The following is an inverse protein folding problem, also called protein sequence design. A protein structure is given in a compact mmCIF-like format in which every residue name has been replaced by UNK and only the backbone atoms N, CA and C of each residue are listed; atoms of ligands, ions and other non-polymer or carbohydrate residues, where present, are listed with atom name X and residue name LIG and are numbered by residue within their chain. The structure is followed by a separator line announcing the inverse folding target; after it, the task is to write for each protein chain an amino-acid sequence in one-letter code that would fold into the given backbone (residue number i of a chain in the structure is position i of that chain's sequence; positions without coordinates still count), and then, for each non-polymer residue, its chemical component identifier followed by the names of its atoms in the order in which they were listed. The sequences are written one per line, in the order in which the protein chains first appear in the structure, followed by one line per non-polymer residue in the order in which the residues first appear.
data_IF_016872960411
#
_entry.id   IF_016872960411
#
_cell.length_a   1.000
_cell.length_b   1.000
_cell.length_c   1.000
_cell.angle_alpha   90.00
_cell.angle_beta   90.00
_cell.angle_gamma   90.00
#
_symmetry.space_group_name_H-M   'P 1'
#
loop_
_entity.id
_entity.type
_entity.pdbx_description
1 polymer ?
#
# COMPACT_ATOMS: atom_id res chain seq x y z
N UNK A 1 7.08 40.97 -9.30
CA UNK A 1 7.82 40.56 -10.68
C UNK A 1 8.43 41.50 -11.52
N UNK A 2 9.60 41.95 -11.70
CA UNK A 2 10.03 42.94 -12.51
C UNK A 2 10.47 42.70 -13.85
N UNK A 3 9.72 43.76 -14.81
CA UNK A 3 9.56 43.32 -16.23
C UNK A 3 11.32 43.46 -16.80
N UNK A 4 12.43 43.51 -16.12
CA UNK A 4 13.61 43.47 -16.90
C UNK A 4 13.64 41.76 -16.41
N UNK A 5 13.58 41.16 -15.08
CA UNK A 5 13.04 39.94 -15.18
C UNK A 5 13.18 38.90 -16.33
N UNK A 6 11.92 39.25 -16.53
CA UNK A 6 11.01 38.82 -17.88
C UNK A 6 12.09 38.58 -18.86
N UNK A 7 12.08 39.67 -19.23
CA UNK A 7 12.82 40.20 -20.76
C UNK A 7 14.37 38.88 -20.69
N UNK A 8 15.29 39.21 -19.31
CA UNK A 8 16.53 38.18 -19.41
C UNK A 8 16.05 36.91 -19.23
N UNK A 9 14.81 36.17 -19.39
CA UNK A 9 14.55 34.96 -18.91
C UNK A 9 14.07 34.84 -20.44
N UNK A 10 13.49 35.93 -21.28
CA UNK A 10 12.93 35.11 -22.74
C UNK A 10 14.44 35.32 -23.38
N UNK A 11 15.75 36.76 -23.30
CA UNK A 11 16.16 36.44 -23.98
C UNK A 11 17.66 34.95 -24.15
N UNK A 12 17.21 34.38 -22.56
CA UNK A 12 18.30 33.74 -22.82
C UNK A 12 17.51 32.36 -22.81
N UNK A 13 15.95 32.25 -22.92
CA UNK A 13 15.12 31.27 -23.96
C UNK A 13 15.67 30.86 -25.31
N UNK A 14 15.75 32.47 -25.51
CA UNK A 14 15.77 32.05 -27.74
C UNK A 14 17.12 31.92 -27.47
N UNK A 15 18.35 32.50 -26.86
CA UNK A 15 19.86 32.04 -27.18
C UNK A 15 19.95 29.99 -27.08
N UNK A 16 19.28 29.80 -26.07
CA UNK A 16 18.97 28.56 -25.86
C UNK A 16 18.46 28.24 -27.23
N UNK A 17 17.21 28.67 -27.68
CA UNK A 17 16.70 27.96 -28.64
C UNK A 17 17.52 27.70 -29.87
N UNK A 18 18.38 29.07 -30.08
CA UNK A 18 19.59 29.12 -31.46
C UNK A 18 20.43 27.85 -31.46
N UNK A 19 20.65 27.55 -30.01
CA UNK A 19 22.10 26.94 -29.79
C UNK A 19 21.36 25.61 -30.13
N UNK A 20 20.25 25.01 -30.09
CA UNK A 20 19.83 23.83 -30.14
C UNK A 20 19.33 24.02 -31.89
N UNK A 21 18.57 24.59 -32.17
CA UNK A 21 18.97 24.45 -34.08
C UNK A 21 19.94 24.78 -35.18
N UNK A 22 21.24 25.09 -34.56
CA UNK A 22 22.83 24.96 -34.85
C UNK A 22 23.63 23.71 -34.29
N UNK A 23 23.58 23.16 -33.26
CA UNK A 23 23.57 21.98 -32.92
C UNK A 23 22.42 20.92 -32.64
N UNK A 24 21.93 20.37 -33.63
CA UNK A 24 20.72 19.71 -33.45
C UNK A 24 21.16 18.54 -32.28
N UNK A 25 20.31 18.11 -31.40
CA UNK A 25 20.95 17.30 -29.65
C UNK A 25 20.70 15.91 -31.16
N UNK A 26 21.96 15.34 -31.73
CA UNK A 26 21.75 13.88 -31.88
C UNK A 26 20.95 12.90 -31.33
N UNK A 27 19.91 12.45 -31.65
CA UNK A 27 19.30 11.41 -31.20
C UNK A 27 19.86 11.08 -29.85
N UNK A 28 19.08 11.18 -29.10
CA UNK A 28 19.10 11.61 -27.67
C UNK A 28 20.19 9.97 -27.09
N UNK A 29 21.52 10.25 -27.10
CA UNK A 29 22.53 9.31 -26.29
C UNK A 29 21.49 8.52 -25.06
N UNK A 30 21.05 7.82 -25.11
CA UNK A 30 19.66 6.96 -24.15
C UNK A 30 20.72 6.09 -23.48
N UNK A 31 21.76 6.30 -22.57
CA UNK A 31 22.36 5.83 -21.58
C UNK A 31 21.98 4.60 -21.17
N UNK A 32 21.44 2.88 -22.05
CA UNK A 32 21.39 2.19 -21.71
C UNK A 32 22.14 1.70 -20.16
N UNK A 33 21.33 1.01 -19.32
CA UNK A 33 21.94 0.33 -18.49
C UNK A 33 22.46 -1.29 -18.84
N UNK A 34 23.72 -1.23 -18.51
CA UNK A 34 24.89 -2.11 -18.97
C UNK A 34 24.68 -3.33 -19.66
N UNK A 35 23.36 -3.77 -19.94
CA UNK A 35 22.48 -5.07 -20.24
C UNK A 35 22.00 -4.77 -21.46
N UNK A 36 22.67 -5.29 -22.63
CA UNK A 36 21.71 -4.95 -24.15
C UNK A 36 20.53 -5.47 -24.07
N UNK A 37 20.19 -6.55 -23.25
CA UNK A 37 19.05 -6.99 -23.33
C UNK A 37 17.64 -6.05 -21.99
N UNK A 38 17.85 -5.07 -21.99
CA UNK A 38 16.75 -4.57 -20.89
C UNK A 38 16.56 -3.12 -22.06
N UNK A 39 14.62 -2.51 -21.99
CA UNK A 39 14.46 -1.87 -22.67
C UNK A 39 15.07 -0.32 -22.25
N UNK A 40 14.31 0.68 -23.27
CA UNK A 40 14.98 2.45 -22.53
C UNK A 40 15.01 2.82 -21.64
N UNK A 41 16.01 2.97 -21.01
CA UNK A 41 15.88 3.62 -19.61
C UNK A 41 14.61 4.76 -19.43
N UNK A 42 13.19 4.68 -18.52
CA UNK A 42 12.42 5.25 -18.19
C UNK A 42 12.61 5.53 -16.82
N UNK A 43 13.13 6.49 -16.71
CA UNK A 43 13.28 7.50 -15.95
C UNK A 43 12.72 9.02 -15.89
N UNK A 44 11.12 8.84 -15.14
CA UNK A 44 10.56 10.30 -15.26
C UNK A 44 10.51 10.79 -13.93
N UNK A 45 10.59 11.94 -13.88
CA UNK A 45 10.08 12.69 -12.71
C UNK A 45 8.69 13.60 -12.95
N UNK A 46 7.98 13.37 -11.73
CA UNK A 46 6.54 14.49 -11.43
C UNK A 46 6.45 15.28 -10.49
N UNK A 47 5.81 15.60 -10.41
CA UNK A 47 5.62 17.01 -9.30
C UNK A 47 4.16 16.56 -8.91
N UNK A 48 3.51 15.58 -9.57
CA UNK A 48 2.45 15.18 -8.89
C UNK A 48 2.25 13.74 -9.06
N UNK A 49 1.98 13.25 -7.67
CA UNK A 49 1.53 11.60 -7.83
C UNK A 49 0.68 10.74 -8.44
N UNK A 50 -0.41 11.20 -9.02
CA UNK A 50 -1.85 11.42 -10.15
C UNK A 50 -0.74 11.35 -11.84
N UNK A 51 -0.04 12.38 -11.62
CA UNK A 51 0.26 12.34 -13.29
C UNK A 51 1.39 11.30 -13.25
N UNK A 52 2.22 10.67 -12.23
CA UNK A 52 3.17 9.78 -12.57
C UNK A 52 2.30 8.28 -12.13
N UNK A 53 1.53 8.13 -12.15
CA UNK A 53 0.48 7.26 -11.94
C UNK A 53 -0.24 7.01 -13.25
N UNK A 54 -0.98 7.99 -13.64
CA UNK A 54 -1.21 7.92 -15.06
C UNK A 54 -0.40 7.80 -16.44
N UNK A 55 0.98 8.26 -16.01
CA UNK A 55 1.85 8.14 -17.08
C UNK A 55 2.18 6.50 -17.11
N UNK A 56 2.46 6.22 -15.48
CA UNK A 56 3.08 4.63 -15.45
C UNK A 56 1.91 3.79 -16.34
N UNK A 57 0.41 3.85 -15.93
CA UNK A 57 -0.72 3.13 -16.59
C UNK A 57 -0.62 3.31 -17.98
N UNK A 58 -0.29 4.25 -18.61
CA UNK A 58 -0.25 4.77 -19.70
C UNK A 58 0.93 3.97 -20.57
N UNK A 59 2.02 3.70 -19.74
CA UNK A 59 3.33 2.70 -20.34
C UNK A 59 3.17 1.34 -20.61
N UNK A 60 3.49 1.28 -22.15
CA UNK A 60 3.83 -0.36 -22.17
C UNK A 60 4.52 -0.83 -21.44
N UNK A 61 5.86 -0.79 -20.82
CA UNK A 61 7.04 -0.74 -20.12
C UNK A 61 6.57 -1.21 -18.63
N UNK A 62 7.23 -2.22 -18.25
CA UNK A 62 6.60 -2.74 -16.84
C UNK A 62 7.78 -1.58 -16.31
N UNK A 63 6.99 -0.79 -15.30
CA UNK A 63 7.10 0.79 -14.61
C UNK A 63 6.26 0.91 -13.35
N UNK A 64 7.20 1.24 -12.45
CA UNK A 64 6.86 1.81 -11.41
C UNK A 64 6.67 3.11 -10.40
N UNK A 65 6.18 3.51 -9.97
CA UNK A 65 6.22 4.89 -9.21
C UNK A 65 6.62 4.70 -7.48
N UNK A 66 7.78 5.44 -7.71
CA UNK A 66 8.46 6.03 -6.54
C UNK A 66 8.59 7.15 -5.99
N UNK A 67 8.31 7.61 -4.64
CA UNK A 67 8.29 9.22 -3.86
C UNK A 67 9.48 9.32 -3.58
N UNK A 68 9.91 10.24 -3.78
CA UNK A 68 11.65 11.05 -3.33
C UNK A 68 11.04 12.03 -2.74
N UNK A 69 11.73 12.08 -1.23
CA UNK A 69 12.03 13.15 -0.72
C UNK A 69 13.23 13.78 -0.81
N UNK A 70 13.06 15.27 -0.97
CA UNK A 70 14.50 16.21 -0.80
C UNK A 70 14.28 16.82 0.47
N UNK A 71 16.27 16.69 1.01
CA UNK A 71 16.07 17.55 2.51
C UNK A 71 15.95 19.31 2.57
N UNK A 72 16.36 19.78 0.92
CA UNK A 72 16.33 21.02 0.88
C UNK A 72 14.59 21.26 0.38
N UNK A 73 13.79 20.73 0.51
CA UNK A 73 12.39 21.16 -0.20
C UNK A 73 11.33 21.32 1.50
N UNK A 74 10.16 21.72 1.58
CA UNK A 74 9.32 21.62 2.36
C UNK A 74 9.38 20.34 3.23
N UNK A 75 8.94 20.31 4.55
CA UNK A 75 9.11 19.06 5.31
C UNK A 75 8.18 18.60 4.10
N UNK A 76 8.03 16.51 4.30
CA UNK A 76 7.14 16.10 3.50
C UNK A 76 6.63 15.85 2.06
N UNK A 77 7.37 17.14 1.29
CA UNK A 77 7.11 17.57 0.21
C UNK A 77 7.86 16.52 -1.03
N UNK A 78 7.21 15.82 -1.35
CA UNK A 78 7.53 14.73 -2.31
C UNK A 78 7.47 15.13 -3.86
N UNK A 79 8.58 14.26 -4.64
CA UNK A 79 8.67 14.54 -6.31
C UNK A 79 8.49 12.81 -6.69
N UNK A 80 7.67 12.62 -8.12
CA UNK A 80 7.90 11.23 -8.26
C UNK A 80 8.52 10.81 -9.33
N UNK A 81 9.01 9.42 -9.05
CA UNK A 81 9.76 8.73 -9.74
C UNK A 81 9.21 7.63 -10.85
N UNK A 82 9.20 7.74 -11.71
CA UNK A 82 8.50 6.65 -12.74
C UNK A 82 9.48 6.11 -13.51
N UNK A 83 9.97 4.37 -13.32
CA UNK A 83 11.06 3.34 -13.46
C UNK A 83 10.86 2.42 -13.63
N UNK A 84 11.85 1.39 -13.53
CA UNK A 84 11.34 -0.04 -13.74
C UNK A 84 12.19 -0.89 -12.47
N UNK A 85 11.83 -1.65 -11.55
CA UNK A 85 12.72 -1.69 -10.50
C UNK A 85 14.03 -2.23 -10.67
N UNK A 86 14.69 -2.67 -11.47
CA UNK A 86 15.79 -3.14 -12.01
C UNK A 86 17.01 -1.60 -12.49
N UNK A 87 15.66 -0.87 -12.68
CA UNK A 87 16.93 0.68 -13.48
C UNK A 87 17.08 1.36 -12.17
N UNK A 88 15.99 1.75 -10.79
CA UNK A 88 15.53 2.25 -10.15
C UNK A 88 16.84 1.46 -9.40
N UNK A 89 17.20 0.22 -8.96
CA UNK A 89 18.43 -0.44 -8.22
C UNK A 89 19.53 -0.11 -8.64
N UNK A 90 19.54 -0.41 -10.15
CA UNK A 90 21.27 0.61 -10.43
C UNK A 90 21.38 1.96 -9.72
N UNK A 91 20.81 3.23 -9.98
CA UNK A 91 21.03 3.93 -9.60
C UNK A 91 20.92 4.31 -7.76
N UNK A 92 19.79 3.84 -7.22
CA UNK A 92 19.80 3.57 -5.60
C UNK A 92 20.59 3.11 -4.99
N UNK A 93 21.94 1.23 -5.51
CA UNK A 93 22.84 0.88 -5.17
C UNK A 93 23.97 1.95 -5.15
N UNK A 94 24.23 2.51 -6.09
CA UNK A 94 25.29 3.21 -6.65
C UNK A 94 25.18 4.73 -5.92
N UNK A 95 24.16 5.62 -6.06
CA UNK A 95 23.98 6.97 -5.89
C UNK A 95 23.04 6.80 -4.57
N UNK A 96 22.97 6.05 -3.13
CA UNK A 96 22.60 6.05 -2.08
C UNK A 96 22.43 7.25 -1.46
N UNK A 97 23.36 7.83 -1.59
CA UNK A 97 23.02 9.78 -0.55
C UNK A 97 21.96 9.95 -1.43
N UNK A 98 22.21 10.10 -2.92
CA UNK A 98 21.01 11.12 -3.21
C UNK A 98 19.66 10.79 -3.49
N UNK A 99 19.25 9.27 -3.29
CA UNK A 99 18.19 8.73 -3.38
C UNK A 99 18.11 7.74 -2.25
N UNK A 100 18.81 8.35 -0.82
CA UNK A 100 18.51 8.07 0.54
C UNK A 100 16.49 7.71 1.04
N UNK A 101 16.02 9.12 0.75
CA UNK A 101 14.56 9.18 0.96
C UNK A 101 13.57 8.74 -0.07
N UNK A 102 14.08 7.45 -0.26
CA UNK A 102 12.75 6.89 -1.27
C UNK A 102 11.40 5.76 -0.74
N UNK A 103 10.56 5.84 -1.05
CA UNK A 103 9.27 5.01 -1.24
C UNK A 103 8.43 4.50 -2.20
N UNK A 104 8.22 3.47 -2.51
CA UNK A 104 7.25 2.46 -2.97
C UNK A 104 6.16 3.38 -2.95
N UNK A 105 5.28 4.04 -4.22
CA UNK A 105 4.37 3.62 -3.95
C UNK A 105 3.55 2.56 -5.01
N UNK A 106 2.44 2.14 -3.28
CA UNK A 106 1.61 1.17 -3.80
C UNK A 106 0.50 1.39 -4.49
N UNK A 107 0.70 1.00 -5.55
CA UNK A 107 -0.96 1.57 -6.19
C UNK A 107 -2.11 1.15 -6.14
N UNK A 108 -3.30 2.49 -6.23
CA UNK A 108 -4.62 1.53 -5.72
C UNK A 108 -5.15 0.12 -6.97
N UNK A 109 -5.32 -0.51 -6.06
CA UNK A 109 -6.35 -1.90 -7.04
C UNK A 109 -4.83 -2.84 -7.25
N UNK A 110 -3.61 -2.58 -7.04
CA UNK A 110 -2.41 -3.05 -7.67
C UNK A 110 -2.56 -4.66 -6.70
N UNK A 111 -2.42 -5.77 -7.14
CA UNK A 111 -1.83 -7.29 -6.50
C UNK A 111 -0.59 -6.74 -5.71
N UNK A 112 -0.74 -6.98 -4.30
CA UNK A 112 0.45 -7.30 -3.11
C UNK A 112 0.39 -7.92 -2.46
N UNK A 113 1.90 -7.85 -1.61
CA UNK A 113 2.07 -9.08 -0.89
C UNK A 113 1.66 -8.44 0.96
N UNK A 114 1.70 -9.45 1.62
CA UNK A 114 0.74 -9.38 2.70
C UNK A 114 2.27 -8.28 3.80
N UNK A 115 1.73 -7.05 4.45
CA UNK A 115 3.41 -6.72 5.04
C UNK A 115 2.58 -5.76 6.00
N UNK A 116 3.31 -5.72 6.96
CA UNK A 116 3.35 -4.90 8.55
C UNK A 116 4.31 -3.72 8.18
N UNK A 117 3.63 -2.68 9.35
CA UNK A 117 4.13 -1.77 9.61
C UNK A 117 4.43 -1.34 10.85
N UNK A 118 5.41 -1.95 12.11
CA UNK A 118 5.18 -2.44 13.49
C UNK A 118 6.10 -0.56 13.95
N UNK A 119 5.32 -0.30 15.38
CA UNK A 119 6.30 0.43 15.63
C UNK A 119 5.92 0.86 17.29
N UNK A 120 6.54 0.86 18.08
CA UNK A 120 6.26 1.81 19.56
C UNK A 120 6.98 2.97 19.99
N UNK A 121 6.85 3.22 20.38
CA UNK A 121 7.65 4.26 21.74
C UNK A 121 8.85 3.77 22.83
N UNK A 122 10.03 3.29 22.73
CA UNK A 122 10.96 2.47 23.81
C UNK A 122 10.75 2.99 25.47
N UNK A 123 10.86 4.57 25.10
CA UNK A 123 10.83 4.86 26.22
C UNK A 123 9.30 4.89 27.46
N UNK A 124 8.31 4.74 26.60
CA UNK A 124 7.29 4.62 27.30
C UNK A 124 6.85 2.99 27.38
N UNK A 125 7.54 2.29 26.61
CA UNK A 125 7.25 0.57 27.03
C UNK A 125 8.34 -0.35 27.09
N UNK A 126 9.48 -0.04 28.10
CA UNK A 126 10.53 -0.63 28.80
C UNK A 126 10.17 -2.12 29.30
N UNK A 127 8.87 -2.51 29.20
CA UNK A 127 9.21 -3.57 29.48
C UNK A 127 8.57 -4.62 28.39
N UNK A 128 8.76 -3.77 27.53
CA UNK A 128 8.61 -4.85 26.01
C UNK A 128 9.60 -5.32 25.31
N UNK A 129 9.97 -6.84 24.82
CA UNK A 129 10.40 -7.01 23.82
C UNK A 129 10.00 -6.79 22.96
N UNK A 130 10.62 -6.18 21.42
CA UNK A 130 10.18 -6.03 20.24
C UNK A 130 10.16 -7.37 19.28
N UNK A 131 11.49 -7.88 19.58
CA UNK A 131 11.99 -9.24 18.83
C UNK A 131 10.78 -10.41 19.22
N UNK A 132 10.50 -10.60 20.41
CA UNK A 132 9.28 -11.32 21.17
C UNK A 132 7.86 -11.30 20.19
N UNK A 133 7.72 -9.67 20.32
CA UNK A 133 6.63 -9.44 19.90
C UNK A 133 5.91 -9.67 18.51
N UNK A 134 7.00 -9.32 17.69
CA UNK A 134 7.65 -9.40 16.53
C UNK A 134 7.21 -11.28 15.89
N UNK A 135 7.73 -12.12 16.92
CA UNK A 135 7.88 -13.73 16.53
C UNK A 135 6.29 -14.27 16.80
N UNK A 136 5.77 -13.33 17.79
CA UNK A 136 4.39 -13.97 18.10
C UNK A 136 3.48 -13.54 17.02
N UNK A 137 3.60 -12.25 16.62
CA UNK A 137 2.92 -11.81 15.98
C UNK A 137 3.30 -12.53 14.43
N UNK A 138 3.89 -13.10 13.96
CA UNK A 138 4.25 -13.76 12.83
C UNK A 138 4.13 -15.16 12.69
N UNK A 139 4.07 -15.69 13.90
CA UNK A 139 3.25 -16.92 14.29
C UNK A 139 1.70 -17.02 14.12
N UNK A 140 1.16 -16.07 15.10
CA UNK A 140 -0.09 -15.65 15.02
C UNK A 140 -0.56 -15.77 13.51
N UNK A 141 0.22 -14.84 12.89
CA UNK A 141 -0.66 -13.94 11.27
C UNK A 141 -0.09 -15.97 10.44
N UNK A 142 0.91 -16.22 10.57
CA UNK A 142 0.94 -17.46 9.46
C UNK A 142 -0.31 -18.62 9.93
N UNK A 143 -0.71 -18.57 11.23
CA UNK A 143 -1.82 -19.66 12.10
C UNK A 143 -2.83 -19.07 11.09
N UNK A 144 -3.17 -17.50 11.17
CA UNK A 144 -4.87 -16.80 10.67
C UNK A 144 -4.57 -17.40 9.01
N UNK A 145 -3.10 -17.01 8.37
CA UNK A 145 -3.14 -17.90 6.89
C UNK A 145 -3.47 -18.58 6.12
N UNK A 146 -3.33 -19.86 7.50
CA UNK A 146 -3.46 -21.46 7.33
C UNK A 146 -4.94 -21.49 7.35
N UNK A 147 -5.62 -21.23 8.23
CA UNK A 147 -7.23 -20.85 8.97
C UNK A 147 -8.13 -20.42 7.63
N UNK A 148 -7.60 -19.47 7.75
CA UNK A 148 -8.59 -18.40 6.65
C UNK A 148 -8.45 -18.95 5.23
N UNK A 149 -7.15 -19.30 4.57
CA UNK A 149 -6.60 -19.06 3.16
C UNK A 149 -6.22 -20.57 2.57
N UNK A 150 -5.65 -21.84 3.73
CA UNK A 150 -5.29 -22.74 3.87
C UNK A 150 -3.79 -22.86 3.04
N UNK A 151 -3.09 -21.56 3.36
CA UNK A 151 -1.84 -20.97 2.98
C UNK A 151 -0.75 -21.28 3.96
N UNK A 152 0.07 -22.23 4.22
CA UNK A 152 1.15 -22.42 5.10
C UNK A 152 2.06 -21.64 4.76
N UNK A 153 2.60 -21.26 6.07
CA UNK A 153 4.00 -20.49 5.84
C UNK A 153 4.69 -20.26 7.11
N UNK A 154 5.99 -19.98 7.47
CA UNK A 154 6.71 -19.59 8.54
C UNK A 154 7.29 -18.46 8.47
N UNK A 155 7.92 -17.90 9.63
CA UNK A 155 8.91 -17.50 9.72
C UNK A 155 10.16 -16.98 8.75
N UNK A 156 10.06 -18.21 7.66
CA UNK A 156 11.11 -18.49 6.89
C UNK A 156 10.66 -17.68 5.58
N UNK A 157 9.43 -17.15 5.71
CA UNK A 157 8.79 -16.49 4.32
C UNK A 157 8.74 -15.48 4.89
N UNK A 158 9.06 -14.32 5.82
CA UNK A 158 9.02 -13.73 6.05
C UNK A 158 10.13 -12.58 6.37
N UNK A 159 10.41 -11.61 5.23
CA UNK A 159 11.22 -10.63 5.22
C UNK A 159 11.27 -9.63 6.41
N UNK A 160 11.78 -9.49 7.50
CA UNK A 160 12.20 -8.54 8.64
C UNK A 160 13.02 -7.76 8.18
N UNK A 161 13.14 -6.70 8.45
CA UNK A 161 13.27 -4.90 8.07
C UNK A 161 13.61 -4.75 9.03
N UNK A 162 14.24 -3.49 9.46
CA UNK A 162 14.73 -2.94 10.79
C UNK A 162 15.16 -1.59 10.49
N UNK A 163 14.37 -0.02 11.58
CA UNK A 163 14.69 1.14 11.45
C UNK A 163 14.63 1.44 12.51
N UNK A 164 14.80 0.57 14.27
CA UNK A 164 14.80 0.84 15.17
C UNK A 164 15.90 2.23 15.71
N UNK A 165 15.64 2.86 16.52
CA UNK A 165 16.37 3.63 17.15
C UNK A 165 16.23 3.34 18.58
N UNK A 166 17.43 3.99 19.40
CA UNK A 166 16.81 3.91 20.92
C UNK A 166 15.96 4.97 21.38
N UNK A 167 15.11 5.53 20.63
CA UNK A 167 13.45 6.28 20.87
C UNK A 167 12.67 5.52 20.67
N UNK A 168 12.84 4.90 19.33
CA UNK A 168 11.44 3.69 18.57
C UNK A 168 11.83 2.56 17.97
N UNK A 169 10.95 1.20 18.52
CA UNK A 169 10.70 0.51 17.73
C UNK A 169 10.36 0.99 16.26
N UNK A 170 10.89 0.19 15.09
CA UNK A 170 9.95 0.35 13.78
C UNK A 170 11.29 -1.00 12.96
N UNK A 171 9.94 -1.65 12.42
CA UNK A 171 10.20 -2.55 11.96
C UNK A 171 8.94 -2.57 10.45
N UNK A 172 9.47 -3.30 9.26
CA UNK A 172 8.47 -3.24 8.23
C UNK A 172 8.89 -4.92 8.14
N UNK A 173 7.65 -5.51 8.49
CA UNK A 173 7.02 -7.52 7.96
C UNK A 173 6.99 -7.43 6.26
N UNK A 174 7.35 -8.48 5.69
CA UNK A 174 6.97 -8.06 4.42
C UNK A 174 6.60 -9.95 4.29
N UNK A 175 5.74 -10.45 3.57
CA UNK A 175 5.32 -11.86 3.74
C UNK A 175 5.52 -12.08 2.16
N UNK A 176 6.52 -12.97 1.97
CA UNK A 176 7.22 -13.75 0.62
C UNK A 176 6.12 -14.93 0.82
N UNK A 177 4.89 -15.27 0.36
CA UNK A 177 3.95 -15.91 0.58
C UNK A 177 4.23 -16.97 -1.13
N UNK A 178 4.07 -18.41 -0.75
CA UNK A 178 4.43 -19.32 -1.89
C UNK A 178 3.18 -19.28 -2.59
N UNK A 179 3.05 -18.90 -3.76
CA UNK A 179 2.26 -18.96 -4.55
C UNK A 179 0.62 -18.21 -3.86
N UNK A 180 1.07 -17.19 -3.67
CA UNK A 180 -0.50 -16.26 -3.45
C UNK A 180 -0.07 -15.33 -2.59
N UNK A 181 -0.78 -14.09 -3.32
CA UNK A 181 -0.62 -12.68 -3.25
C UNK A 181 -1.98 -11.93 -2.74
N UNK A 182 -2.44 -10.70 -2.13
CA UNK A 182 -3.39 -9.88 -1.77
C UNK A 182 -4.36 -9.36 -3.51
N UNK A 183 -5.35 -9.46 -3.35
CA UNK A 183 -5.88 -8.73 -4.41
C UNK A 183 -5.47 -7.41 -4.62
N UNK A 184 -5.36 -6.47 -3.04
CA UNK A 184 -4.46 -5.24 -3.44
C UNK A 184 -4.38 -4.79 -1.72
N UNK A 185 -3.97 -4.32 -1.17
CA UNK A 185 -3.62 -3.32 -0.08
C UNK A 185 -4.56 -3.12 1.15
N UNK A 186 -5.65 -3.10 0.19
CA UNK A 186 -7.22 -2.82 1.10
C UNK A 186 -7.73 -3.92 1.69
N UNK A 187 -7.82 -4.89 0.67
CA UNK A 187 -7.87 -6.69 1.57
C UNK A 187 -7.16 -6.94 2.18
N UNK A 188 -5.27 -6.63 1.91
CA UNK A 188 -4.68 -6.93 3.33
C UNK A 188 -5.05 -6.06 4.90
N UNK A 189 -5.40 -4.96 5.18
CA UNK A 189 -6.20 -3.94 5.41
C UNK A 189 -7.21 -4.94 6.26
N UNK A 190 -8.08 -4.83 5.61
CA UNK A 190 -9.36 -5.82 5.73
C UNK A 190 -9.05 -7.20 6.50
N UNK A 191 -8.14 -8.20 5.94
CA UNK A 191 -7.55 -9.37 6.62
C UNK A 191 -7.12 -8.58 8.21
N UNK A 192 -5.79 -8.01 8.36
CA UNK A 192 -5.61 -7.19 9.13
C UNK A 192 -6.64 -6.78 10.47
N UNK A 193 -7.69 -5.94 10.13
CA UNK A 193 -8.53 -5.62 11.22
C UNK A 193 -9.42 -6.52 11.36
N UNK A 194 -9.30 -7.94 10.54
CA UNK A 194 -10.18 -9.02 11.40
C UNK A 194 -9.63 -9.83 12.06
N UNK A 195 -8.43 -10.48 11.82
CA UNK A 195 -7.49 -11.12 12.72
C UNK A 195 -7.20 -10.55 14.19
N UNK A 196 -7.17 -9.25 14.38
CA UNK A 196 -6.99 -8.31 15.59
C UNK A 196 -7.82 -7.83 15.85
N UNK A 197 -9.57 -8.01 15.50
CA UNK A 197 -10.52 -7.84 16.20
C UNK A 197 -10.58 -7.79 17.54
N UNK A 198 -10.28 -9.35 18.23
CA UNK A 198 -10.21 -9.12 19.46
C UNK A 198 -9.18 -8.08 20.64
N UNK A 199 -8.43 -7.75 20.17
CA UNK A 199 -7.32 -7.00 20.54
C UNK A 199 -8.44 -5.41 20.30
N UNK A 200 -8.45 -4.93 19.39
CA UNK A 200 -9.04 -3.96 19.24
C UNK A 200 -10.30 -3.63 20.03
N UNK A 201 -10.89 -4.56 20.32
CA UNK A 201 -12.56 -4.42 21.26
C UNK A 201 -12.00 -4.20 22.73
N UNK A 202 -11.00 -5.09 23.03
CA UNK A 202 -10.31 -4.82 24.51
C UNK A 202 -10.04 -3.42 23.97
N UNK A 203 -9.27 -2.59 23.43
CA UNK A 203 -8.27 -1.21 23.69
C UNK A 203 -9.92 -0.27 23.93
N UNK A 204 -11.23 -0.43 22.58
CA UNK A 204 -11.86 0.04 23.04
C UNK A 204 -12.58 0.61 24.77
N UNK A 205 -12.94 -0.99 25.32
CA UNK A 205 -13.39 -1.24 26.55
C UNK A 205 -12.51 -0.06 27.83
N UNK A 206 -11.48 -0.47 27.27
CA UNK A 206 -10.21 0.11 28.55
C UNK A 206 -10.51 1.91 28.03
N UNK A 207 -10.54 2.40 27.19
CA UNK A 207 -10.66 3.79 26.84
C UNK A 207 -12.54 4.62 27.17
N UNK A 208 -13.23 3.84 27.52
CA UNK A 208 -14.51 4.16 28.19
C UNK A 208 -14.40 4.06 29.26
N UNK A 209 -13.78 3.31 30.06
CA UNK A 209 -13.90 3.19 31.74
C UNK A 209 -12.94 4.20 32.37
N UNK A 210 -12.13 5.21 31.50
CA UNK A 210 -11.63 6.11 31.88
C UNK A 210 -12.53 7.46 31.78
N UNK A 211 -12.87 7.67 31.42
CA UNK A 211 -14.11 8.54 30.82
C UNK A 211 -15.30 8.65 31.83
N UNK A 212 -15.55 7.46 32.25
CA UNK A 212 -16.71 7.55 33.68
C UNK A 212 -16.87 7.66 34.89
N UNK A 213 -15.49 8.35 35.30
CA UNK A 213 -15.16 8.26 36.81
C UNK A 213 -15.55 9.58 37.03
N UNK A 214 -17.11 10.23 36.63
CA UNK A 214 -17.29 11.15 36.71
C UNK A 214 -19.23 11.26 37.22
N UNK A 215 -19.38 10.83 37.64
CA UNK A 215 -20.65 10.62 37.81
C UNK A 215 -21.03 9.44 39.21
N UNK A 216 -21.26 10.12 40.47
CA UNK A 216 -21.70 9.57 41.70
C UNK A 216 -23.89 9.66 41.58
N UNK A 217 -23.99 8.60 41.50
CA UNK A 217 -25.36 8.56 42.07
C UNK A 217 -25.94 6.79 42.24
N UNK A 218 -26.25 6.78 43.61
CA UNK A 218 -26.72 5.10 44.14
C UNK A 218 -28.09 5.40 43.43
N UNK A 219 -28.62 4.17 42.93
CA UNK A 219 -29.99 3.88 43.03
C UNK A 219 -29.90 1.98 43.36
N UNK A 220 -30.59 1.69 44.05
CA UNK A 220 -31.01 0.43 44.95
C UNK A 220 -31.98 -0.14 44.01
N UNK A 221 -31.80 -1.46 42.97
CA UNK A 221 -32.95 -2.06 42.83
C UNK A 221 -33.19 -3.66 41.79
N UNK A 222 -33.27 -4.42 42.66
CA UNK A 222 -33.92 -6.07 42.50
C UNK A 222 -34.82 -6.13 41.34
N UNK A 223 -34.62 -7.13 40.66
CA UNK A 223 -35.40 -7.58 39.67
C UNK A 223 -35.37 -7.93 38.25
N UNK A 224 -35.13 -9.50 37.41
CA UNK A 224 -35.17 -10.63 37.87
C UNK A 224 -35.02 -11.51 36.59
N UNK A 225 -34.58 -12.59 36.79
CA UNK A 225 -34.05 -14.00 36.01
C UNK A 225 -35.34 -14.24 34.95
N UNK A 226 -34.95 -14.28 33.44
CA UNK A 226 -35.55 -15.21 32.49
C UNK A 226 -34.27 -15.37 31.56
N UNK A 227 -34.41 -16.99 31.88
CA UNK A 227 -33.69 -17.35 30.93
C UNK A 227 -33.87 -17.58 29.37
N UNK A 228 -33.09 -17.77 28.26
CA UNK A 228 -33.59 -18.04 27.19
C UNK A 228 -32.41 -18.92 26.66
N UNK A 229 -32.44 -20.34 25.84
CA UNK A 229 -31.41 -21.00 25.83
C UNK A 229 -30.34 -20.45 24.55
N UNK A 230 -29.26 -20.31 24.65
CA UNK A 230 -28.04 -19.98 23.93
C UNK A 230 -27.85 -21.39 23.26
N UNK A 231 -28.09 -21.14 21.87
CA UNK A 231 -27.17 -21.64 20.48
C UNK A 231 -26.07 -21.35 20.86
N UNK A 232 -24.88 -23.04 21.34
CA UNK A 232 -23.49 -22.91 21.79
C UNK A 232 -23.06 -22.59 20.02
N UNK A 233 -22.86 -21.30 19.65
CA UNK A 233 -21.54 -21.11 19.01
C UNK A 233 -20.42 -21.98 19.19
N UNK A 234 -19.83 -22.78 18.70
CA UNK A 234 -18.18 -23.22 19.38
C UNK A 234 -17.54 -21.40 19.80
N UNK A 235 -17.37 -21.73 21.18
CA UNK A 235 -16.01 -21.35 21.73
C UNK A 235 -14.27 -21.04 21.30
N UNK A 236 -14.41 -20.31 20.19
CA UNK A 236 -13.32 -20.44 19.07
C UNK A 236 -12.48 -19.94 20.51
N UNK A 237 -11.67 -20.54 20.90
CA UNK A 237 -10.69 -19.66 22.40
C UNK A 237 -9.95 -18.84 21.86
N UNK A 238 -10.21 -17.45 22.28
CA UNK A 238 -9.94 -16.38 21.87
C UNK A 238 -8.55 -16.08 22.41
N UNK A 239 -7.23 -16.59 21.40
CA UNK A 239 -5.93 -16.31 22.08
C UNK A 239 -5.76 -14.81 22.49
N UNK A 240 -5.31 -14.84 23.38
CA UNK A 240 -4.80 -13.31 23.90
C UNK A 240 -4.09 -12.99 23.23
N UNK A 241 -4.31 -11.48 22.62
CA UNK A 241 -3.48 -10.34 22.26
C UNK A 241 -2.91 -9.17 22.61
N UNK A 242 -3.14 -9.26 23.68
CA UNK A 242 -2.73 -8.42 24.70
C UNK A 242 -1.78 -8.00 24.53
N UNK A 243 -0.53 -8.63 24.15
CA UNK A 243 1.24 -8.18 23.81
C UNK A 243 1.16 -7.67 22.33
N UNK A 244 0.11 -7.34 22.06
CA UNK A 244 0.20 -5.91 20.47
C UNK A 244 -0.09 -4.87 21.05
N UNK A 245 -0.79 -4.56 22.17
CA UNK A 245 -1.51 -3.35 23.08
C UNK A 245 -0.14 -2.56 23.76
N UNK A 246 0.47 -1.50 23.02
CA UNK A 246 1.19 -0.77 23.42
C UNK A 246 0.96 1.40 23.72
N UNK A 247 1.72 1.29 24.31
CA UNK A 247 1.67 3.36 24.95
C UNK A 247 2.53 4.11 23.84
N UNK A 248 1.56 5.00 23.68
CA UNK A 248 2.05 6.25 22.84
C UNK A 248 2.82 6.99 23.94
N UNK A 249 4.03 8.04 23.01
CA UNK A 249 4.73 8.96 24.00
C UNK A 249 3.84 9.95 24.81
N UNK A 250 2.68 9.88 24.61
CA UNK A 250 1.38 10.70 25.78
C UNK A 250 0.85 9.89 26.83
N UNK A 251 1.16 8.70 26.79
CA UNK A 251 1.14 7.52 27.72
C UNK A 251 -0.48 6.64 27.35
N UNK A 252 -0.83 7.20 26.38
CA UNK A 252 -2.56 6.14 25.63
C UNK A 252 -1.89 4.80 25.25
N UNK A 253 -3.18 4.20 25.23
CA UNK A 253 -3.01 2.57 24.52
C UNK A 253 -3.26 3.20 23.13
N UNK A 254 -2.15 2.13 22.39
CA UNK A 254 -2.15 1.93 21.13
C UNK A 254 -1.91 0.72 20.63
N UNK A 255 -1.42 0.15 19.09
CA UNK A 255 -1.70 -0.55 18.73
C UNK A 255 -0.21 -0.74 17.88
N UNK A 256 0.23 -2.14 18.39
CA UNK A 256 2.01 -2.29 17.44
C UNK A 256 1.77 -2.35 16.43
N UNK A 257 0.75 -2.69 15.63
CA UNK A 257 0.84 -3.01 14.42
C UNK A 257 0.14 -1.39 13.56
N UNK A 258 0.59 -0.64 12.89
CA UNK A 258 0.59 0.62 12.13
C UNK A 258 -1.15 0.00 11.26
N UNK A 259 -2.08 0.42 11.40
CA UNK A 259 -2.98 -0.07 10.31
C UNK A 259 -3.41 1.18 9.59
N UNK A 260 -2.75 2.46 9.58
CA UNK A 260 -3.13 3.24 8.84
C UNK A 260 -2.62 3.35 7.39
N UNK A 261 -1.30 2.40 7.53
CA UNK A 261 -0.49 1.97 6.22
C UNK A 261 -1.70 1.29 5.04
N UNK A 262 -2.76 0.81 5.18
CA UNK A 262 -3.61 0.05 4.23
C UNK A 262 -4.51 1.01 3.89
N UNK A 263 -3.63 2.28 2.71
CA UNK A 263 -4.70 3.14 2.40
C UNK A 263 -4.38 2.85 0.74
N UNK A 264 -5.11 4.09 -0.14
CA UNK A 264 -4.74 4.22 -1.28
C UNK A 264 -3.73 4.86 -1.78
N UNK A 265 -3.07 4.42 -2.73
CA UNK A 265 -1.36 4.91 -3.14
C UNK A 265 -0.65 4.98 -2.26
N UNK A 266 -0.45 4.12 -0.94
CA UNK A 266 0.23 4.25 0.35
C UNK A 266 1.66 4.49 -0.31
N UNK A 267 2.37 5.47 0.40
CA UNK A 267 3.55 5.59 0.21
C UNK A 267 4.45 4.92 1.33
N UNK A 268 4.96 3.66 0.98
CA UNK A 268 5.94 2.86 1.64
C UNK A 268 7.38 2.91 1.96
N UNK A 269 8.47 2.92 2.88
CA UNK A 269 9.41 3.34 2.41
C UNK A 269 10.67 1.93 2.25
N UNK A 270 11.57 2.18 1.50
CA UNK A 270 11.92 1.39 0.68
C UNK A 270 13.24 0.85 1.86
N UNK A 271 13.87 -0.84 1.14
CA UNK A 271 14.65 -1.19 2.31
C UNK A 271 15.76 -0.44 1.83
N UNK A 272 16.58 -0.11 3.02
CA UNK A 272 18.20 1.10 2.76
C UNK A 272 17.64 2.09 2.61
N UNK A 273 16.18 2.86 2.39
CA UNK A 273 16.12 4.28 2.79
C UNK A 273 15.37 4.76 3.89
N UNK A 274 15.72 5.66 4.25
CA UNK A 274 15.40 6.50 5.80
C UNK A 274 14.20 7.85 5.51
N UNK A 275 13.98 8.34 6.73
CA UNK A 275 13.14 9.41 6.37
C UNK A 275 13.83 10.82 6.24
N UNK A 276 13.89 11.45 5.77
CA UNK A 276 14.07 13.04 5.89
C UNK A 276 14.42 13.70 6.98
N UNK A 277 15.92 13.92 7.12
CA UNK A 277 15.74 14.62 8.80
C UNK A 277 16.94 13.16 9.20
N UNK A 278 16.76 12.28 8.82
CA UNK A 278 16.88 10.27 9.86
C UNK A 278 18.01 10.00 9.00
N UNK A 279 18.80 9.38 9.28
CA UNK A 279 19.86 8.79 8.75
C UNK A 279 19.61 6.98 9.27
N UNK A 280 18.82 6.80 10.09
CA UNK A 280 18.23 5.46 10.19
C UNK A 280 17.25 4.92 9.16
N UNK A 281 18.00 4.13 8.37
CA UNK A 281 17.43 2.99 7.22
C UNK A 281 17.50 1.90 7.55
N UNK A 282 16.04 1.74 6.64
CA UNK A 282 15.93 0.33 7.18
C UNK A 282 17.05 -0.66 6.68
N UNK A 283 17.67 -1.42 6.92
CA UNK A 283 18.25 -3.19 7.11
C UNK A 283 17.66 -4.80 7.33
N UNK A 284 18.01 -5.11 6.83
CA UNK A 284 17.57 -6.83 7.61
C UNK A 284 18.00 -6.78 8.84
N UNK A 285 16.58 -6.98 9.50
CA UNK A 285 16.96 -7.16 11.22
C UNK A 285 17.83 -8.54 11.78
N UNK A 286 17.94 -8.50 12.58
CA UNK A 286 19.48 -9.33 12.99
C UNK A 286 18.69 -10.78 13.28
N UNK A 287 17.55 -10.47 13.71
CA UNK A 287 16.38 -11.91 13.55
C UNK A 287 15.77 -12.62 13.00
N UNK A 288 16.33 -11.97 11.13
CA UNK A 288 15.59 -12.31 10.25
C UNK A 288 15.57 -13.51 10.14
N UNK A 289 14.80 -14.34 9.18
CA UNK A 289 15.09 -15.48 9.06
C UNK A 289 14.48 -16.13 7.81
N UNK A 290 14.31 -15.04 6.25
CA UNK A 290 14.03 -15.04 5.34
C UNK A 290 15.45 -14.95 4.65
N UNK A 291 15.39 -16.11 3.48
CA UNK A 291 16.89 -16.19 3.05
C UNK A 291 16.22 -16.14 1.10
N UNK A 292 16.65 -15.34 0.55
CA UNK A 292 15.91 -14.96 -1.01
C UNK A 292 17.32 -16.14 -1.94
N UNK A 293 16.39 -16.76 -2.58
CA UNK A 293 16.75 -17.81 -3.52
C UNK A 293 18.17 -17.45 -4.45
N UNK A 294 19.20 -17.75 -4.47
CA UNK A 294 19.90 -17.25 -5.28
C UNK A 294 19.62 -16.78 -6.83
N UNK A 295 19.75 -15.88 -7.65
CA UNK A 295 19.15 -15.76 -9.41
C UNK A 295 20.05 -15.58 -9.87
N UNK A 296 20.64 -16.03 -11.12
CA UNK A 296 21.70 -15.96 -12.04
C UNK A 296 21.95 -14.08 -12.56
N UNK A 297 22.63 -13.91 -11.95
CA UNK A 297 23.31 -12.76 -12.48
C UNK A 297 22.32 -11.38 -11.56
N UNK A 298 21.97 -11.69 -10.32
CA UNK A 298 21.33 -10.59 -9.62
C UNK A 298 22.52 -10.80 -8.33
N UNK A 299 22.46 -9.89 -7.70
CA UNK A 299 23.58 -9.65 -6.47
C UNK A 299 22.37 -10.31 -5.02
N UNK A 300 23.36 -10.80 -4.10
CA UNK A 300 22.09 -10.98 -2.92
C UNK A 300 21.51 -9.81 -2.49
N UNK A 301 22.21 -8.70 -2.45
CA UNK A 301 21.12 -7.17 -1.83
C UNK A 301 20.26 -7.24 -3.07
N UNK A 302 20.19 -6.72 -4.10
CA UNK A 302 19.22 -6.84 -5.67
C UNK A 302 17.63 -7.53 -4.84
N UNK A 303 18.25 -9.25 -4.96
CA UNK A 303 17.44 -10.13 -4.60
C UNK A 303 16.25 -9.43 -3.23
N UNK A 304 17.10 -9.25 -2.10
CA UNK A 304 16.48 -8.31 -1.28
C UNK A 304 15.63 -7.29 -1.59
N UNK A 305 16.37 -6.62 -2.05
CA UNK A 305 15.51 -4.91 -2.96
C UNK A 305 14.01 -5.50 -3.11
N UNK A 306 14.31 -6.32 -4.31
CA UNK A 306 13.12 -6.99 -4.88
C UNK A 306 12.07 -7.66 -4.25
N UNK A 307 12.39 -8.48 -3.01
CA UNK A 307 12.05 -9.00 -2.05
C UNK A 307 11.00 -7.95 -1.38
N UNK A 308 12.01 -6.88 -0.66
CA UNK A 308 11.19 -6.10 0.21
C UNK A 308 9.99 -5.07 -0.73
N UNK A 309 9.73 -5.13 -2.37
CA UNK A 309 8.69 -4.15 -2.82
C UNK A 309 7.27 -4.91 -2.66
N UNK A 310 6.57 -4.12 -2.09
CA UNK A 310 5.27 -4.96 -1.85
C UNK A 310 4.45 -5.04 -2.95
N UNK A 311 4.86 -4.14 -3.99
CA UNK A 311 3.69 -4.31 -5.19
C UNK A 311 4.76 -5.87 -6.13
N UNK A 312 5.79 -5.63 -6.13
CA UNK A 312 6.69 -7.19 -7.06
C UNK A 312 6.19 -8.13 -6.60
N UNK A 313 5.10 -8.96 -7.60
CA UNK A 313 4.26 -9.95 -7.06
C UNK A 313 4.59 -10.65 -8.72
N UNK A 314 4.78 -12.28 -8.22
CA UNK A 314 5.28 -12.96 -9.63
C UNK A 314 3.44 -13.36 -10.18
N UNK A 315 3.63 -12.99 -11.60
CA UNK A 315 1.99 -13.52 -12.61
C UNK A 315 2.09 -15.08 -12.54
N UNK A 316 2.43 -15.47 -12.10
CA UNK A 316 3.02 -17.22 -12.59
C UNK A 316 1.94 -18.48 -11.52
N UNK A 317 0.57 -17.97 -11.86
CA UNK A 317 -0.38 -18.74 -11.27
C UNK A 317 -0.56 -18.62 -9.73
N UNK A 318 -0.55 -17.57 -9.27
CA UNK A 318 -0.48 -17.03 -7.54
C UNK A 318 -2.23 -17.22 -7.29
N UNK A 319 -2.46 -17.45 -5.98
CA UNK A 319 -3.70 -17.43 -5.52
C UNK A 319 -3.98 -16.11 -5.42
N UNK A 320 -5.14 -15.33 -5.78
CA UNK A 320 -5.41 -13.90 -5.56
C UNK A 320 -6.23 -14.23 -4.32
N UNK A 321 -5.87 -13.27 -3.12
CA UNK A 321 -6.71 -13.53 -1.70
C UNK A 321 -7.35 -12.58 -1.78
N UNK A 322 -8.69 -12.33 -1.56
CA UNK A 322 -9.51 -11.73 -1.02
C UNK A 322 -10.09 -12.02 -0.25
N UNK A 323 -10.30 -10.92 0.68
CA UNK A 323 -10.90 -10.88 1.77
C UNK A 323 -12.73 -10.62 1.35
N UNK A 324 -13.56 -11.06 1.27
CA UNK A 324 -14.95 -10.60 0.55
C UNK A 324 -15.52 -10.76 1.54
N UNK A 325 -16.23 -10.59 2.80
CA UNK A 325 -17.64 -10.53 3.81
C UNK A 325 -18.51 -11.72 2.75
N UNK A 326 -18.19 -13.18 3.25
CA UNK A 326 -19.46 -14.14 3.59
C UNK A 326 -20.21 -13.50 3.90
N UNK A 327 -21.42 -13.31 3.56
CA UNK A 327 -22.82 -13.13 4.09
C UNK A 327 -22.73 -14.40 4.18
N UNK A 328 -22.70 -14.97 5.34
CA UNK A 328 -23.50 -16.57 5.76
C UNK A 328 -25.15 -16.34 5.45
N UNK A 329 -25.84 -15.97 5.26
CA UNK A 329 -26.67 -15.56 4.34
C UNK A 329 -27.44 -16.60 3.44
N UNK A 330 -26.40 -16.79 2.23
CA UNK A 330 -26.87 -17.96 1.05
C UNK A 330 -26.98 -19.36 1.44
N UNK A 331 -28.23 -19.69 2.47
CA UNK A 331 -28.51 -21.10 2.60
C UNK A 331 -29.94 -20.38 2.03
N UNK A 332 -30.45 -21.80 0.86
CA UNK A 332 -31.76 -21.44 0.05
C UNK A 332 -31.72 -20.82 -1.46
N UNK A 333 -30.69 -21.52 -1.95
CA UNK A 333 -31.50 -21.53 -3.60
C UNK A 333 -33.07 -21.52 -3.69
N UNK A 334 -33.65 -20.45 -4.16
CA UNK A 334 -34.80 -20.25 -4.61
C UNK A 334 -34.69 -21.05 -6.00
N UNK A 335 -35.32 -21.94 -6.69
CA UNK A 335 -35.31 -22.63 -8.07
C UNK A 335 -36.27 -22.04 -8.71
N UNK A 336 -36.38 -20.97 -9.77
CA UNK A 336 -37.50 -20.28 -10.56
C UNK A 336 -38.06 -21.40 -11.17
N UNK A 337 -38.98 -21.69 -10.91
CA UNK A 337 -40.39 -22.63 -11.71
C UNK A 337 -40.94 -20.99 -12.17
N UNK A 338 -40.03 -21.20 -14.20
CA UNK A 338 -40.99 -20.39 -14.88
C UNK A 338 -42.63 -20.91 -15.09
N UNK A 339 -43.42 -20.70 -15.05
CA UNK A 339 -44.34 -19.96 -16.30
C UNK A 339 -44.55 -18.42 -15.77
N UNK A 340 -44.52 -18.04 -17.39
CA UNK A 340 -45.82 -16.95 -18.00
C UNK A 340 -45.44 -15.57 -17.22
N UNK A 341 -44.92 -14.57 -17.73
CA UNK A 341 -44.62 -13.41 -17.81
C UNK A 341 -43.80 -12.75 -18.25
N UNK A 342 -43.86 -11.69 -19.39
CA UNK A 342 -43.30 -10.74 -20.21
C UNK A 342 -41.23 -10.94 -20.73
N UNK A 343 -40.90 -11.23 -21.75
CA UNK A 343 -39.68 -11.16 -22.36
C UNK A 343 -38.78 -10.65 -21.56
N UNK A 344 -37.98 -11.64 -21.27
CA UNK A 344 -36.54 -11.73 -20.90
C UNK A 344 -35.66 -11.46 -22.11
N UNK A 345 -34.79 -10.31 -22.72
CA UNK A 345 -33.25 -10.87 -22.84
C UNK A 345 -32.50 -9.88 -22.05
N UNK A 346 -31.57 -11.31 -21.41
CA UNK A 346 -30.04 -10.70 -21.05
C UNK A 346 -28.94 -11.03 -21.69
N UNK A 347 -28.24 -10.87 -22.02
CA UNK A 347 -26.46 -11.58 -22.11
C UNK A 347 -25.65 -10.76 -23.52
N UNK A 348 -24.79 -9.66 -22.97
CA UNK A 348 -23.87 -9.79 -23.71
C UNK A 348 -23.04 -8.79 -23.21
N UNK A 349 -21.16 -9.29 -22.96
CA UNK A 349 -19.76 -8.59 -23.09
C UNK A 349 -20.40 -7.55 -24.68
N UNK A 350 -20.07 -6.14 -24.16
CA UNK A 350 -19.42 -5.24 -24.64
C UNK A 350 -19.59 -3.89 -23.73
N UNK A 351 -18.01 -3.56 -24.58
CA UNK A 351 -17.78 -2.26 -24.33
C UNK A 351 -18.66 -1.31 -23.91
N UNK A 352 -19.37 -1.00 -22.76
CA UNK A 352 -20.29 0.47 -22.38
C UNK A 352 -19.67 1.10 -21.20
N UNK A 353 -19.76 2.27 -22.11
CA UNK A 353 -19.44 3.41 -21.08
C UNK A 353 -20.33 3.72 -20.24
N UNK A 354 -20.10 4.55 -18.91
CA UNK A 354 -21.00 5.10 -18.16
C UNK A 354 -21.61 6.10 -18.53
N UNK A 355 -23.42 5.38 -18.34
CA UNK A 355 -24.28 6.22 -18.93
C UNK A 355 -24.77 7.44 -18.50
N UNK A 356 -23.96 7.86 -17.61
CA UNK A 356 -24.42 9.42 -17.36
C UNK A 356 -23.17 9.53 -15.94
N UNK A 357 -22.71 10.71 -15.80
CA UNK A 357 -21.40 11.53 -15.03
C UNK A 357 -22.22 12.03 -13.77
N UNK A 358 -21.71 11.46 -12.86
CA UNK A 358 -22.35 11.95 -11.84
C UNK A 358 -22.10 14.07 -11.62
N UNK A 359 -21.61 14.64 -12.71
CA UNK A 359 -21.41 16.05 -12.68
C UNK A 359 -22.66 16.05 -14.21
N UNK A 360 -24.00 16.60 -13.70
CA UNK A 360 -24.48 16.75 -14.97
C UNK A 360 -24.00 18.60 -15.28
N UNK A 361 -23.82 19.20 -14.57
CA UNK A 361 -23.37 20.81 -15.20
C UNK A 361 -22.46 20.58 -16.12
N UNK A 362 -21.21 19.23 -15.89
CA UNK A 362 -20.16 19.15 -16.78
C UNK A 362 -20.42 18.63 -17.92
N UNK A 363 -21.64 17.47 -17.86
CA UNK A 363 -22.15 17.37 -19.29
C UNK A 363 -22.88 18.14 -20.12
N UNK A 364 -23.65 18.77 -19.62
CA UNK A 364 -24.64 19.88 -19.86
C UNK A 364 -23.48 20.95 -20.49
N UNK A 365 -22.76 21.33 -20.26
CA UNK A 365 -21.58 22.07 -20.79
C UNK A 365 -21.25 21.47 -22.35
N UNK A 366 -20.76 20.08 -21.83
CA UNK A 366 -19.89 19.37 -23.18
C UNK A 366 -21.14 19.42 -23.92
N UNK A 367 -22.18 18.88 -23.85
CA UNK A 367 -23.06 18.71 -24.75
C UNK A 367 -23.66 20.30 -25.47
N UNK A 368 -23.40 21.32 -24.68
CA UNK A 368 -24.19 22.72 -25.81
C UNK A 368 -22.60 23.18 -26.78
N UNK A 369 -21.13 22.18 -26.26
CA UNK A 369 -20.48 22.53 -27.20
C UNK A 369 -20.48 21.61 -28.27
N UNK A 370 -20.88 20.72 -28.46
CA UNK A 370 -20.58 19.20 -28.73
C UNK A 370 -21.34 19.94 -29.85
N UNK A 371 -23.30 20.21 -29.51
CA UNK A 371 -24.19 20.89 -30.38
C UNK A 371 -23.98 22.15 -31.20
N UNK A 372 -22.96 22.80 -31.02
CA UNK A 372 -22.35 24.25 -31.36
C UNK A 372 -22.88 24.37 -33.09
N UNK A 373 -22.33 22.94 -33.32
CA UNK A 373 -22.10 23.17 -35.45
C UNK A 373 -22.80 22.02 -36.15
N UNK A 374 -23.65 21.72 -35.61
CA UNK A 374 -24.52 20.63 -35.84
C UNK A 374 -23.64 19.29 -36.77
N UNK A 375 -22.90 19.21 -36.64
CA UNK A 375 -21.58 17.96 -37.08
C UNK A 375 -22.28 16.87 -36.25
N UNK A 376 -23.15 15.76 -36.46
CA UNK A 376 -23.25 14.78 -35.69
C UNK A 376 -22.64 13.33 -36.59
N UNK A 377 -21.64 13.13 -35.86
CA UNK A 377 -20.65 11.98 -36.41
C UNK A 377 -21.79 10.41 -36.77
N UNK A 378 -21.74 9.85 -38.02
CA UNK A 378 -22.12 8.74 -38.30
C UNK A 378 -21.16 7.51 -37.83
N UNK A 379 -22.29 6.74 -37.46
CA UNK A 379 -21.07 5.69 -36.34
C UNK A 379 -21.15 4.80 -37.33
N UNK A 380 -19.57 4.03 -37.56
CA UNK A 380 -19.24 3.28 -38.49
C UNK A 380 -18.80 1.76 -37.30
#
# INVERSE_FOLDING_TARGET
MNKGDWENRLKKVEQLAQSFQQCPLTSCYKPRLSRPWQPSSIWKLFPRQCMAINFAQSCSEDVHVFALEKEQAKMGQRIFLVTSYSELWHYYSTYRQSLMHCYEVIPEGAVCKLYFDLEFHRPSNKGFDGKCMVASLIQYVCEKLEEVYGIECSGKDVLNLDSSTEEKFSRHLIFILPNAAFKDNLHVGQFIHLILQPVLSVNRRGSELENDMGGVTEDSGKRGLIGSPQAKRPRQEERDLSFLLVKNKDGQDGLFVDLGVYTKNRNFRLYKSSKVGKNVAFTVAEDNRFITKPKRNVSAEESLFQSSLISNVSFTSQKILTWDLHDERDGICPKPHAQLGSTSHCVSDSLGGYQCSPHKEVDNFVLSVVKKDGIQGSKF
#
